data_IF_941278421440
#
_entry.id   IF_941278421440
#
_cell.length_a   1.000
_cell.length_b   1.000
_cell.length_c   1.000
_cell.angle_alpha   90.00
_cell.angle_beta   90.00
_cell.angle_gamma   90.00
#
_symmetry.space_group_name_H-M   'P 1'
#
loop_
_entity.id
_entity.type
_entity.pdbx_description
1 polymer ?
#
# COMPACT_ATOMS: atom_id res chain seq x y z
N UNK A 1 -17.46 -1.66 4.53
CA UNK A 1 -16.59 -1.65 3.53
C UNK A 1 -15.78 -2.50 3.31
N UNK A 2 -14.48 -2.59 4.03
CA UNK A 2 -12.81 -2.90 3.76
C UNK A 2 -13.17 -4.20 4.18
N UNK A 3 -13.71 -4.60 5.16
CA UNK A 3 -13.82 -5.87 6.04
C UNK A 3 -14.09 -7.14 5.01
N UNK A 4 -15.35 -6.62 4.21
CA UNK A 4 -15.81 -7.65 3.24
C UNK A 4 -14.84 -8.37 2.29
N UNK A 5 -14.57 -7.54 1.70
CA UNK A 5 -13.42 -7.64 0.23
C UNK A 5 -11.99 -8.28 0.69
N UNK A 6 -11.86 -7.89 2.10
CA UNK A 6 -10.69 -8.30 2.57
C UNK A 6 -10.71 -9.79 3.45
N UNK A 7 -12.04 -10.39 4.14
CA UNK A 7 -12.02 -11.74 3.98
C UNK A 7 -12.76 -12.40 3.01
N UNK A 8 -13.23 -12.10 1.96
CA UNK A 8 -12.65 -12.44 0.20
C UNK A 8 -11.79 -12.86 0.38
N UNK A 9 -10.86 -12.04 -0.11
CA UNK A 9 -9.38 -12.24 -0.61
C UNK A 9 -8.80 -13.39 0.31
N UNK A 10 -8.80 -12.90 1.93
CA UNK A 10 -8.23 -14.21 2.85
C UNK A 10 -8.99 -15.81 2.38
N UNK A 11 -10.30 -15.79 2.10
CA UNK A 11 -10.78 -17.29 1.88
C UNK A 11 -10.18 -17.96 0.58
N UNK A 12 -10.22 -16.75 -0.52
CA UNK A 12 -9.55 -17.33 -1.85
C UNK A 12 -8.03 -17.30 -1.72
N UNK A 13 -7.02 -16.30 -1.41
CA UNK A 13 -5.86 -16.71 -1.00
C UNK A 13 -5.30 -17.93 -0.31
N UNK A 14 -6.29 -18.65 0.52
CA UNK A 14 -6.04 -19.97 1.28
C UNK A 14 -6.90 -21.05 0.22
N UNK A 15 -6.67 -20.73 -0.82
CA UNK A 15 -7.29 -22.13 -1.76
C UNK A 15 -6.26 -22.27 -2.90
N UNK A 16 -6.65 -23.20 -3.95
CA UNK A 16 -5.16 -23.24 -4.90
C UNK A 16 -5.45 -22.23 -6.13
N UNK A 17 -6.08 -21.32 -5.92
CA UNK A 17 -6.41 -20.62 -7.46
C UNK A 17 -5.15 -19.78 -7.56
N UNK A 18 -3.83 -19.55 -6.05
CA UNK A 18 -2.98 -18.61 -6.89
C UNK A 18 -1.47 -19.43 -6.72
N UNK A 19 -1.30 -20.43 -6.71
CA UNK A 19 -0.17 -21.52 -6.72
C UNK A 19 0.31 -21.09 -7.59
N UNK A 20 0.13 -20.51 -8.71
CA UNK A 20 0.89 -20.35 -9.73
C UNK A 20 1.67 -18.89 -9.69
N UNK A 21 1.00 -18.38 -8.89
CA UNK A 21 1.89 -16.75 -8.47
C UNK A 21 3.13 -16.76 -8.16
N UNK A 22 3.71 -15.62 -9.05
CA UNK A 22 5.18 -15.36 -8.49
C UNK A 22 5.28 -14.68 -7.44
N UNK A 23 5.46 -15.62 -6.35
CA UNK A 23 5.43 -14.77 -4.66
C UNK A 23 7.12 -15.15 -4.34
N UNK A 24 7.46 -13.91 -3.31
CA UNK A 24 8.64 -14.08 -2.21
C UNK A 24 8.07 -15.09 -1.04
N UNK A 25 9.11 -16.40 -1.11
CA UNK A 25 8.85 -17.54 -0.10
C UNK A 25 10.12 -17.58 1.10
N UNK A 26 11.00 -16.90 0.63
CA UNK A 26 12.54 -16.70 1.01
C UNK A 26 12.91 -15.32 1.53
N UNK A 27 13.54 -14.93 2.86
CA UNK A 27 14.47 -14.14 2.80
C UNK A 27 15.23 -13.80 2.09
N UNK A 28 15.96 -14.18 1.30
CA UNK A 28 16.87 -13.79 0.22
C UNK A 28 16.55 -12.84 -0.65
N UNK A 29 15.93 -12.36 -0.63
CA UNK A 29 14.70 -11.16 -1.17
C UNK A 29 14.75 -10.10 -0.66
N UNK A 30 15.47 -10.02 0.56
CA UNK A 30 14.95 -8.82 1.58
C UNK A 30 17.11 -9.04 1.72
N UNK A 31 18.07 -7.65 1.72
CA UNK A 31 19.26 -7.36 1.97
C UNK A 31 18.94 -7.24 3.65
N UNK A 32 17.75 -7.52 4.76
CA UNK A 32 17.84 -7.68 6.02
C UNK A 32 17.77 -8.80 6.23
N UNK A 33 19.23 -9.04 7.20
CA UNK A 33 19.58 -10.44 7.59
C UNK A 33 18.16 -10.88 8.75
N UNK A 34 17.95 -11.89 8.64
CA UNK A 34 17.18 -12.40 9.96
C UNK A 34 18.01 -12.67 11.38
N UNK A 35 17.16 -12.18 12.23
CA UNK A 35 17.85 -12.36 13.76
C UNK A 35 17.39 -14.08 14.06
N UNK A 36 18.20 -15.47 13.93
CA UNK A 36 18.05 -16.99 14.39
C UNK A 36 17.37 -16.88 15.53
N UNK A 37 18.16 -16.19 16.72
CA UNK A 37 17.56 -16.04 17.58
C UNK A 37 15.94 -15.24 18.29
N UNK A 38 15.46 -14.55 17.49
CA UNK A 38 14.47 -13.90 17.55
C UNK A 38 13.64 -14.90 17.22
N UNK A 39 12.10 -14.63 17.93
CA UNK A 39 10.49 -15.66 17.29
C UNK A 39 10.60 -15.22 15.82
N UNK A 40 9.55 -15.80 14.88
CA UNK A 40 9.99 -15.56 13.39
C UNK A 40 8.78 -14.41 13.43
N UNK A 41 7.79 -14.01 14.48
CA UNK A 41 7.30 -12.77 14.47
C UNK A 41 8.52 -11.32 14.55
N UNK A 42 9.73 -11.64 14.72
CA UNK A 42 10.47 -10.58 14.99
C UNK A 42 11.87 -10.84 14.21
N UNK A 43 11.73 -11.93 13.42
CA UNK A 43 13.00 -12.16 12.60
C UNK A 43 13.56 -11.29 12.04
N UNK A 44 12.87 -10.57 11.52
CA UNK A 44 13.23 -8.95 10.66
C UNK A 44 12.70 -7.81 11.48
N UNK A 45 13.63 -6.84 12.18
CA UNK A 45 13.28 -6.45 13.27
C UNK A 45 12.48 -4.93 12.63
N UNK A 46 13.44 -4.29 11.61
CA UNK A 46 13.03 -3.21 10.59
C UNK A 46 11.84 -3.68 10.04
N UNK A 47 11.53 -4.70 9.52
CA UNK A 47 10.49 -4.79 8.46
C UNK A 47 9.51 -5.01 9.47
N UNK A 48 9.60 -5.41 10.76
CA UNK A 48 8.17 -5.26 11.79
C UNK A 48 7.98 -3.93 12.03
N UNK A 49 8.99 -2.99 12.94
CA UNK A 49 8.78 -1.67 12.58
C UNK A 49 8.01 -0.92 11.72
N UNK A 50 7.94 -1.45 10.61
CA UNK A 50 7.19 -0.90 9.22
C UNK A 50 5.62 -1.27 9.42
N UNK A 51 5.57 -2.18 10.12
CA UNK A 51 4.12 -2.98 9.85
C UNK A 51 3.65 -2.21 11.17
N UNK A 52 4.19 -2.11 12.74
CA UNK A 52 3.93 -0.83 13.48
C UNK A 52 3.24 0.41 12.99
N UNK A 53 4.60 1.05 12.24
CA UNK A 53 4.37 2.48 11.65
C UNK A 53 2.43 2.35 10.70
N UNK A 54 2.40 1.08 10.04
CA UNK A 54 1.09 1.11 9.22
C UNK A 54 0.32 1.41 10.26
N UNK A 55 -0.33 0.20 11.61
CA UNK A 55 -1.25 0.38 12.35
C UNK A 55 -1.07 1.70 13.26
N UNK A 56 -0.21 2.43 12.97
CA UNK A 56 -0.39 3.79 14.36
C UNK A 56 -0.86 4.68 12.89
N UNK A 57 0.01 4.51 11.94
CA UNK A 57 -1.14 5.52 10.42
C UNK A 57 -2.29 5.19 10.60
N UNK A 58 -2.71 3.82 10.69
CA UNK A 58 -4.07 3.94 10.41
C UNK A 58 -5.54 4.69 11.31
N UNK A 59 -4.85 4.11 12.52
CA UNK A 59 -5.10 4.33 14.30
C UNK A 59 -4.97 6.06 14.23
N UNK A 60 -4.17 6.68 13.64
CA UNK A 60 -3.97 8.30 13.66
C UNK A 60 -4.43 8.59 13.15
N UNK A 61 -5.21 7.98 11.57
CA UNK A 61 -6.36 8.90 11.04
C UNK A 61 -7.29 7.92 10.93
N UNK A 62 -7.75 7.54 11.58
CA UNK A 62 -9.10 6.83 11.70
C UNK A 62 -9.35 7.56 13.04
N UNK A 63 -8.19 7.96 14.32
CA UNK A 63 -9.11 8.81 15.29
C UNK A 63 -8.69 10.21 15.36
N UNK A 64 -8.15 10.75 13.88
CA UNK A 64 -8.32 12.27 13.35
C UNK A 64 -9.44 12.56 13.59
N UNK A 65 -9.61 13.78 14.51
CA UNK A 65 -10.85 14.86 14.54
C UNK A 65 -10.03 16.05 13.59
N UNK A 66 -10.71 16.75 12.57
CA UNK A 66 -10.20 18.28 12.32
C UNK A 66 -11.40 19.07 13.01
N UNK A 67 -10.58 19.97 13.51
CA UNK A 67 -11.59 20.99 14.46
C UNK A 67 -12.35 21.82 12.93
N UNK A 68 -12.51 21.78 12.29
CA UNK A 68 -13.41 22.07 10.76
C UNK A 68 -14.45 20.66 10.40
N UNK A 69 -15.47 21.85 9.92
CA UNK A 69 -16.55 20.84 9.97
C UNK A 69 -16.07 19.32 7.98
N UNK A 70 -15.66 18.70 8.82
CA UNK A 70 -15.31 17.83 7.81
C UNK A 70 -17.09 16.64 7.09
N UNK A 71 -17.43 16.66 6.10
CA UNK A 71 -18.44 15.77 5.51
C UNK A 71 -18.24 14.51 6.17
N UNK A 72 -19.69 14.07 6.08
CA UNK A 72 -19.59 12.49 6.53
C UNK A 72 -18.94 11.79 5.61
N UNK A 73 -19.02 12.19 4.33
CA UNK A 73 -18.46 10.98 2.72
C UNK A 73 -16.70 11.55 3.15
N UNK A 74 -16.16 12.38 3.03
CA UNK A 74 -14.73 12.97 3.57
C UNK A 74 -14.48 12.05 4.82
N UNK A 75 -15.41 11.93 5.36
CA UNK A 75 -14.91 10.76 7.02
C UNK A 75 -14.74 9.91 6.65
N UNK A 76 -15.49 9.12 5.92
CA UNK A 76 -16.17 7.73 5.13
C UNK A 76 -15.26 7.37 4.62
N UNK A 77 -14.83 7.94 3.26
CA UNK A 77 -13.21 7.78 2.80
C UNK A 77 -12.47 7.43 3.45
N UNK A 78 -12.05 8.74 4.30
CA UNK A 78 -10.49 8.67 5.37
C UNK A 78 -10.95 7.53 5.91
N UNK A 79 -12.18 7.27 6.64
CA UNK A 79 -11.93 6.10 7.29
C UNK A 79 -11.24 4.66 6.46
N UNK A 80 -12.36 4.49 5.20
CA UNK A 80 -11.61 3.50 4.59
C UNK A 80 -10.31 3.35 4.64
N UNK A 81 -9.53 4.10 4.12
CA UNK A 81 -8.28 4.77 3.76
C UNK A 81 -7.37 4.30 4.66
N UNK A 82 -7.80 4.59 5.88
CA UNK A 82 -7.01 4.20 7.18
C UNK A 82 -7.40 3.09 7.45
N UNK A 83 -8.40 2.28 7.60
CA UNK A 83 -8.77 0.80 7.73
C UNK A 83 -8.23 0.10 6.75
N UNK A 84 -7.58 0.15 5.10
CA UNK A 84 -6.77 -0.58 4.09
C UNK A 84 -5.26 -0.85 5.05
N UNK A 85 -4.65 0.62 5.58
CA UNK A 85 -3.56 0.73 5.98
C UNK A 85 -3.96 -0.06 7.25
N UNK A 86 -4.61 -0.17 8.01
CA UNK A 86 -4.64 -1.19 9.54
C UNK A 86 -4.79 -2.63 9.11
N UNK A 87 -5.31 -2.50 8.18
CA UNK A 87 -5.61 -4.11 8.00
C UNK A 87 -4.23 -4.54 7.15
N UNK A 88 -3.49 -3.85 6.13
CA UNK A 88 -2.48 -3.99 5.23
C UNK A 88 -1.23 -4.86 6.52
N UNK A 89 -0.68 -3.77 7.34
CA UNK A 89 -0.16 -3.89 8.53
C UNK A 89 -0.18 -5.45 9.06
N UNK A 90 -0.56 -6.11 9.70
CA UNK A 90 -0.60 -7.57 10.06
C UNK A 90 -0.50 -8.48 8.75
N UNK A 91 -1.44 -8.45 7.75
CA UNK A 91 -0.55 -9.32 5.98
C UNK A 91 0.75 -9.20 5.75
N UNK A 92 1.01 -7.86 5.82
CA UNK A 92 2.95 -7.87 5.46
C UNK A 92 3.29 -8.57 6.95
N UNK A 93 2.68 -8.62 7.98
CA UNK A 93 3.30 -9.21 8.92
C UNK A 93 3.48 -10.40 9.04
N UNK A 94 2.40 -10.96 9.05
CA UNK A 94 1.97 -12.52 8.54
C UNK A 94 3.08 -12.87 7.50
N UNK A 95 2.73 -12.48 6.55
CA UNK A 95 4.27 -12.55 5.29
C UNK A 95 5.24 -12.67 5.61
N UNK A 96 5.79 -12.06 6.25
CA UNK A 96 7.47 -12.00 6.83
C UNK A 96 7.16 -12.81 7.95
N UNK A 97 6.28 -13.65 8.88
CA UNK A 97 6.70 -14.06 9.71
C UNK A 97 6.56 -15.62 9.49
N UNK A 98 5.89 -16.04 8.34
CA UNK A 98 5.50 -17.42 8.60
C UNK A 98 5.68 -17.56 6.67
N UNK A 99 6.35 -16.83 5.82
CA UNK A 99 6.72 -17.06 4.63
C UNK A 99 6.02 -18.18 3.66
N UNK A 100 4.39 -17.88 3.62
CA UNK A 100 3.63 -18.82 3.62
C UNK A 100 3.30 -18.10 2.35
N UNK A 101 2.55 -18.59 1.05
CA UNK A 101 1.87 -18.35 -0.43
C UNK A 101 0.52 -17.87 0.01
N UNK A 102 -0.05 -18.10 1.16
CA UNK A 102 -1.46 -16.92 1.38
C UNK A 102 -1.03 -15.59 1.83
N UNK A 103 -0.62 -15.24 2.88
CA UNK A 103 0.09 -14.18 3.29
C UNK A 103 1.22 -13.60 2.08
N UNK A 104 1.80 -14.02 1.00
CA UNK A 104 2.45 -14.02 0.60
C UNK A 104 1.43 -12.95 -0.83
N UNK A 105 0.81 -13.61 -1.18
CA UNK A 105 -0.42 -13.38 -2.79
C UNK A 105 -1.09 -12.21 -1.92
N UNK A 106 -1.74 -12.43 -0.34
CA UNK A 106 -2.51 -11.06 -0.08
C UNK A 106 -1.61 -10.47 0.09
N UNK A 107 -0.35 -10.05 0.10
CA UNK A 107 0.40 -8.90 0.85
C UNK A 107 0.38 -7.74 -0.93
N UNK A 108 0.87 -8.65 -2.32
CA UNK A 108 0.95 -8.50 -3.16
C UNK A 108 -0.64 -7.71 -3.54
N UNK A 109 -1.72 -8.66 -3.42
CA UNK A 109 -3.17 -8.13 -3.68
C UNK A 109 -3.64 -7.02 -3.19
N UNK A 110 -3.85 -6.88 -1.97
CA UNK A 110 -4.28 -5.49 -0.95
C UNK A 110 -3.90 -4.55 -1.42
N UNK A 111 -2.30 -4.56 -2.18
CA UNK A 111 -1.74 -3.52 -2.52
C UNK A 111 -2.42 -2.64 -3.66
N UNK A 112 -3.29 -3.04 -4.57
CA UNK A 112 -3.71 -2.98 -5.64
C UNK A 112 -4.95 -2.01 -5.05
N UNK A 113 -6.29 -2.62 -4.91
CA UNK A 113 -6.69 -1.77 -4.00
C UNK A 113 -6.64 -0.61 -3.35
N UNK A 114 -5.87 -0.19 -2.51
CA UNK A 114 -4.96 0.61 -1.85
C UNK A 114 -4.67 2.02 -2.46
N UNK A 115 -3.75 1.17 -3.98
CA UNK A 115 -3.66 3.08 -4.70
C UNK A 115 -4.96 3.09 -5.32
N UNK A 116 -5.44 1.44 -5.21
CA UNK A 116 -6.96 2.20 -6.40
C UNK A 116 -8.03 3.18 -5.54
N UNK A 117 -8.05 3.64 -4.27
CA UNK A 117 -8.62 4.38 -3.14
C UNK A 117 -8.03 5.68 -3.53
N UNK A 118 -6.80 6.18 -3.93
CA UNK A 118 -6.73 7.29 -4.09
C UNK A 118 -7.04 8.19 -5.48
N UNK A 119 -7.32 7.51 -6.20
CA UNK A 119 -8.27 7.94 -7.58
C UNK A 119 -9.93 8.05 -7.42
N UNK A 120 -10.36 6.76 -6.24
CA UNK A 120 -11.54 7.59 -5.51
C UNK A 120 -11.53 8.39 -4.79
N UNK A 121 -10.71 8.50 -3.76
CA UNK A 121 -10.52 9.92 -2.84
C UNK A 121 -10.66 11.30 -3.72
N UNK A 122 -9.61 11.49 -4.96
CA UNK A 122 -9.18 12.32 -6.05
C UNK A 122 -10.72 12.67 -6.82
N UNK A 123 -11.33 12.04 -7.20
CA UNK A 123 -12.62 12.11 -7.91
C UNK A 123 -13.51 12.70 -6.96
N UNK A 124 -13.42 12.29 -5.69
CA UNK A 124 -14.20 13.05 -4.83
C UNK A 124 -14.15 14.39 -4.49
N UNK A 125 -13.05 14.68 -4.43
CA UNK A 125 -12.05 16.20 -4.01
C UNK A 125 -12.48 16.90 -5.44
N UNK A 126 -12.74 16.34 -6.84
CA UNK A 126 -12.83 17.32 -7.62
C UNK A 126 -14.60 17.06 -8.30
N UNK A 127 -15.24 16.35 -8.11
CA UNK A 127 -16.51 16.52 -7.72
C UNK A 127 -17.28 16.83 -6.76
N UNK A 128 -16.67 16.68 -5.66
CA UNK A 128 -17.48 17.49 -4.02
C UNK A 128 -18.78 16.73 -4.37
N UNK A 129 -18.69 15.27 -4.35
CA UNK A 129 -19.83 14.36 -4.90
C UNK A 129 -19.62 12.98 -4.50
N UNK A 130 -19.99 12.09 -3.80
CA UNK A 130 -19.63 10.73 -3.49
C UNK A 130 -20.93 10.05 -4.70
N UNK A 131 -20.07 8.53 -4.81
CA UNK A 131 -20.87 8.03 -5.90
C UNK A 131 -20.18 6.34 -5.90
N UNK A 132 -20.78 5.69 -4.91
CA UNK A 132 -20.45 4.42 -4.25
C UNK A 132 -20.70 3.46 -5.34
N UNK A 133 -21.11 3.70 -6.18
CA UNK A 133 -21.01 2.51 -7.59
C UNK A 133 -19.97 3.29 -8.31
N UNK A 134 -19.43 4.06 -8.32
CA UNK A 134 -18.00 4.91 -8.98
C UNK A 134 -16.79 3.85 -8.32
N UNK A 135 -16.77 4.06 -6.62
CA UNK A 135 -16.08 3.64 -6.00
C UNK A 135 -15.66 2.07 -5.85
N UNK A 136 -17.23 1.35 -5.46
CA UNK A 136 -17.20 0.50 -6.00
C UNK A 136 -16.51 -0.74 -7.30
N UNK A 137 -17.07 -0.21 -8.81
CA UNK A 137 -16.74 -0.63 -9.48
C UNK A 137 -14.96 -0.56 -9.63
N UNK A 138 -14.11 0.84 -9.43
CA UNK A 138 -12.95 0.80 -9.08
C UNK A 138 -12.11 -0.31 -8.26
N UNK A 139 -12.76 0.31 -7.34
CA UNK A 139 -12.49 -1.19 -6.57
C UNK A 139 -12.69 -2.62 -7.04
N UNK A 140 -13.55 -3.22 -7.71
CA UNK A 140 -13.89 -4.33 -8.31
C UNK A 140 -12.79 -4.65 -9.23
N UNK A 141 -12.43 -3.61 -10.26
CA UNK A 141 -11.88 -3.05 -11.50
C UNK A 141 -9.56 -4.10 -10.76
N UNK A 142 -9.85 -3.14 -9.32
CA UNK A 142 -8.56 -3.29 -9.01
C UNK A 142 -8.59 -4.94 -8.34
N UNK A 143 -9.45 -5.18 -7.51
CA UNK A 143 -9.20 -6.76 -7.05
C UNK A 143 -9.04 -7.65 -8.30
N UNK A 144 -9.94 -7.61 -9.22
CA UNK A 144 -9.52 -8.31 -10.84
C UNK A 144 -8.55 -8.53 -11.36
N UNK A 145 -8.03 -7.04 -11.39
CA UNK A 145 -6.67 -6.93 -11.71
C UNK A 145 -5.36 -7.59 -11.44
N UNK A 146 -5.54 -8.28 -10.15
CA UNK A 146 -4.53 -9.03 -9.88
C UNK A 146 -4.73 -10.45 -9.83
N UNK A 147 -5.55 -10.59 -11.07
CA UNK A 147 -5.92 -12.39 -12.08
C UNK A 147 -4.46 -11.86 -13.27
N UNK A 148 -3.81 -10.52 -13.42
CA UNK A 148 -2.93 -10.65 -14.20
C UNK A 148 -1.48 -11.53 -13.62
N UNK A 149 -1.66 -11.25 -12.32
CA UNK A 149 -0.25 -12.17 -12.09
C UNK A 149 -0.55 -13.89 -12.11
N UNK A 150 -1.64 -14.14 -12.34
CA UNK A 150 -1.80 -15.53 -12.82
C UNK A 150 -1.74 -15.69 -14.46
N UNK A 151 -1.73 -14.82 -15.24
CA UNK A 151 -1.38 -14.91 -16.27
C UNK A 151 0.27 -14.40 -16.78
N UNK A 152 0.67 -13.71 -16.18
CA UNK A 152 2.08 -13.48 -16.51
C UNK A 152 2.69 -13.07 -15.22
N UNK A 153 4.49 -13.28 -14.64
CA UNK A 153 5.12 -13.52 -14.01
C UNK A 153 5.30 -12.06 -13.56
N UNK A 154 5.00 -10.81 -14.47
CA UNK A 154 5.12 -9.15 -14.58
C UNK A 154 3.86 -9.17 -14.25
N UNK A 155 2.45 -9.91 -14.22
CA UNK A 155 1.26 -9.25 -14.27
C UNK A 155 0.90 -8.29 -12.83
N UNK A 156 2.04 -8.86 -11.75
CA UNK A 156 1.66 -7.90 -10.65
C UNK A 156 2.19 -6.39 -10.89
N UNK A 157 3.10 -6.27 -11.42
CA UNK A 157 3.81 -4.86 -11.50
C UNK A 157 3.27 -4.29 -12.49
N UNK A 158 2.74 -5.06 -13.63
CA UNK A 158 1.94 -4.00 -14.35
C UNK A 158 0.44 -3.66 -14.20
N UNK A 159 0.37 -4.32 -13.04
CA UNK A 159 -1.31 -3.58 -12.79
C UNK A 159 -0.83 -2.81 -11.54
N UNK A 160 0.41 -2.64 -10.58
CA UNK A 160 0.51 -1.84 -9.57
C UNK A 160 0.68 -0.59 -10.59
N UNK A 161 1.40 -0.75 -11.49
CA UNK A 161 2.11 0.18 -12.25
C UNK A 161 1.01 1.08 -13.21
N UNK A 162 -0.19 0.82 -13.60
CA UNK A 162 -1.40 1.11 -14.15
C UNK A 162 -1.92 2.13 -12.92
N UNK A 163 -2.11 1.35 -11.68
CA UNK A 163 -2.74 1.91 -10.50
C UNK A 163 -2.27 3.62 -10.02
N UNK A 164 -0.36 3.37 -9.86
CA UNK A 164 0.04 3.92 -9.85
C UNK A 164 0.33 5.52 -10.63
N UNK A 165 0.43 5.20 -11.59
CA UNK A 165 -0.09 5.84 -12.64
C UNK A 165 -1.33 6.77 -12.73
N UNK A 166 -2.45 6.22 -12.33
CA UNK A 166 -3.77 6.96 -12.75
C UNK A 166 -3.72 7.73 -11.51
N UNK A 167 -3.88 7.53 -10.18
CA UNK A 167 -3.09 8.04 -8.99
C UNK A 167 -2.76 9.13 -9.22
N UNK A 168 -1.04 9.08 -9.51
CA UNK A 168 -0.71 10.57 -9.87
C UNK A 168 -1.06 10.88 -11.03
N UNK A 169 -1.37 10.72 -11.87
CA UNK A 169 -2.50 11.38 -13.18
C UNK A 169 -3.54 12.19 -12.73
N UNK A 170 -4.41 11.50 -12.05
CA UNK A 170 -5.61 12.53 -11.29
C UNK A 170 -5.22 13.31 -10.41
N UNK A 171 -4.30 12.85 -9.50
CA UNK A 171 -3.73 13.59 -8.11
C UNK A 171 -3.20 14.85 -8.86
N UNK A 172 -1.85 14.95 -10.08
CA UNK A 172 -1.33 16.11 -10.48
C UNK A 172 -2.33 17.16 -11.21
N UNK A 173 -3.42 16.34 -11.89
CA UNK A 173 -4.40 17.14 -12.85
C UNK A 173 -5.39 17.92 -11.66
N UNK A 174 -5.66 17.13 -10.53
CA UNK A 174 -6.68 18.24 -9.66
C UNK A 174 -5.71 19.34 -8.91
N UNK A 175 -4.40 18.99 -8.83
CA UNK A 175 -3.86 20.02 -8.18
C UNK A 175 -2.93 21.19 -9.16
N UNK A 176 -2.98 20.71 -10.43
CA UNK A 176 -3.00 21.84 -11.43
C UNK A 176 -4.38 22.90 -11.80
N UNK A 177 -5.78 21.98 -11.51
CA UNK A 177 -6.76 22.71 -11.71
C UNK A 177 -6.80 23.68 -10.29
N UNK A 178 -6.79 23.20 -9.27
CA UNK A 178 -7.62 23.51 -8.36
C UNK A 178 -6.41 23.86 -7.06
N UNK A 179 -5.40 23.55 -6.72
CA UNK A 179 -4.22 23.16 -5.94
C UNK A 179 -3.47 24.84 -5.61
N UNK A 180 -3.35 24.60 -4.61
CA UNK A 180 -2.22 26.00 -4.02
C UNK A 180 -0.80 25.47 -3.71
N UNK A 181 -0.14 26.48 -3.22
CA UNK A 181 1.06 25.83 -3.00
C UNK A 181 1.37 24.66 -1.39
N UNK A 182 0.50 24.73 -0.58
CA UNK A 182 0.49 24.19 0.74
C UNK A 182 0.05 22.74 0.12
N UNK A 183 -0.89 22.42 -0.50
CA UNK A 183 -1.49 20.99 -1.13
C UNK A 183 -0.56 21.05 -2.06
N UNK A 184 -0.22 21.72 -3.07
CA UNK A 184 1.24 21.30 -4.05
C UNK A 184 2.19 20.49 -3.46
N UNK A 185 2.80 21.09 -2.02
CA UNK A 185 3.48 20.20 -1.65
C UNK A 185 3.72 18.91 -1.36
N UNK A 186 1.83 18.66 -0.29
CA UNK A 186 1.76 17.22 -0.18
C UNK A 186 1.44 16.38 -1.64
N UNK A 187 1.28 16.81 -2.49
CA UNK A 187 0.70 15.99 -3.50
C UNK A 187 2.69 16.09 -4.15
N UNK A 188 3.29 16.87 -4.33
CA UNK A 188 4.84 16.31 -4.49
C UNK A 188 5.67 15.39 -3.80
N UNK A 189 5.00 15.29 -2.34
CA UNK A 189 5.71 14.67 -0.97
C UNK A 189 4.98 13.19 -1.52
N UNK A 190 3.90 12.97 -1.53
CA UNK A 190 3.05 11.92 -2.06
C UNK A 190 3.77 11.30 -3.00
N UNK A 191 3.68 11.98 -4.30
CA UNK A 191 4.54 10.95 -5.39
C UNK A 191 6.10 11.10 -5.19
N UNK A 192 6.94 11.58 -4.80
CA UNK A 192 8.55 11.23 -4.13
C UNK A 192 8.52 10.21 -2.95
N UNK A 193 7.32 9.96 -2.22
CA UNK A 193 7.27 8.68 -1.35
C UNK A 193 6.92 7.87 -1.84
N UNK A 194 5.92 7.84 -3.73
CA UNK A 194 5.39 6.62 -4.43
C UNK A 194 7.01 6.03 -5.02
N UNK A 195 7.69 7.29 -5.80
CA UNK A 195 8.68 6.77 -6.18
C UNK A 195 10.16 6.33 -5.73
N UNK A 196 9.38 6.79 -4.58
CA UNK A 196 10.62 6.04 -3.21
C UNK A 196 10.50 4.35 -3.10
N UNK A 197 8.86 4.44 -2.82
CA UNK A 197 8.54 3.09 -2.70
C UNK A 197 8.84 2.02 -3.70
N UNK A 198 8.88 2.59 -4.85
CA UNK A 198 9.43 1.43 -6.27
C UNK A 198 10.68 1.52 -6.50
N UNK A 199 11.45 2.36 -6.18
CA UNK A 199 12.99 2.51 -6.94
C UNK A 199 13.83 2.01 -5.25
N UNK A 200 13.70 2.59 -3.90
CA UNK A 200 14.52 1.52 -3.02
C UNK A 200 14.47 0.25 -3.16
N UNK A 201 13.02 -0.20 -3.51
CA UNK A 201 12.88 -1.77 -3.92
C UNK A 201 13.56 -2.51 -4.72
N UNK A 202 13.84 -2.17 -5.91
CA UNK A 202 13.89 -2.46 -7.31
C UNK A 202 15.19 -2.51 -7.14
N UNK A 203 16.03 -1.17 -6.20
CA UNK A 203 17.48 -1.13 -6.29
C UNK A 203 18.29 -1.64 -4.55
N UNK A 204 17.50 -2.49 -4.18
CA UNK A 204 17.80 -3.10 -2.51
C UNK A 204 19.26 -3.61 -2.60
N UNK A 205 19.26 -4.51 -3.35
CA UNK A 205 20.28 -5.57 -3.32
C UNK A 205 21.18 -4.62 -3.55
N UNK A 206 21.21 -4.10 -4.45
CA UNK A 206 22.27 -3.17 -5.32
C UNK A 206 22.78 -1.88 -4.30
N UNK A 207 21.79 -1.41 -3.52
CA UNK A 207 21.53 -0.02 -2.42
C UNK A 207 22.22 -0.72 -0.98
N UNK A 208 22.51 -2.04 -0.94
CA UNK A 208 22.91 -2.76 0.47
C UNK A 208 24.75 -2.76 0.62
N UNK A 209 25.14 -2.45 -0.98
CA UNK A 209 26.90 -2.00 -1.04
C UNK A 209 27.53 -0.90 -0.36
N UNK A 210 25.96 -0.03 0.35
CA UNK A 210 26.39 1.45 0.98
C UNK A 210 26.04 1.35 2.10
N UNK A 211 26.98 2.30 3.31
CA UNK A 211 26.77 1.82 4.90
C UNK A 211 25.37 1.88 5.26
N UNK A 212 24.55 2.60 4.60
CA UNK A 212 23.50 3.33 4.82
C UNK A 212 22.80 2.01 5.12
N UNK A 213 22.28 1.50 3.97
CA UNK A 213 21.49 0.38 3.64
C UNK A 213 21.88 -1.02 3.76
N UNK A 214 23.05 -1.51 4.52
CA UNK A 214 23.54 -2.39 4.96
C UNK A 214 22.77 -2.72 6.44
N UNK A 215 22.07 -1.88 7.16
CA UNK A 215 21.29 -2.41 8.16
C UNK A 215 19.74 -1.72 7.73
N UNK A 216 19.80 -0.53 7.55
CA UNK A 216 18.32 0.33 6.70
C UNK A 216 18.28 -0.46 5.66
N UNK A 217 17.43 -1.40 5.08
CA UNK A 217 17.71 -1.42 3.73
C UNK A 217 16.96 -0.60 2.49
N UNK A 218 17.00 -0.64 1.40
CA UNK A 218 16.38 -0.60 0.15
C UNK A 218 14.66 -0.49 0.43
N UNK A 219 14.92 -1.84 0.96
CA UNK A 219 13.57 -2.36 1.48
C UNK A 219 12.76 -1.68 2.60
N UNK A 220 13.30 -1.59 3.61
CA UNK A 220 13.07 -0.72 4.75
C UNK A 220 12.41 0.65 4.08
N UNK A 221 13.64 1.33 3.33
CA UNK A 221 13.31 2.54 2.72
C UNK A 221 12.23 2.87 2.22
N UNK A 222 12.16 1.70 1.08
CA UNK A 222 11.06 1.66 0.28
C UNK A 222 9.67 1.48 1.48
N UNK A 223 9.68 0.91 2.28
CA UNK A 223 8.46 0.68 3.10
C UNK A 223 7.73 2.21 4.05
N UNK A 224 9.28 2.57 4.44
CA UNK A 224 9.23 3.87 4.80
C UNK A 224 8.41 4.61 4.01
N UNK A 225 8.47 4.81 2.93
CA UNK A 225 7.78 5.73 1.92
C UNK A 225 6.73 5.19 0.93
N UNK A 226 6.31 4.02 1.65
CA UNK A 226 5.22 3.33 1.43
C UNK A 226 4.26 4.15 2.27
N UNK A 227 4.39 4.13 3.61
CA UNK A 227 4.01 4.44 4.96
C UNK A 227 3.65 6.02 4.81
N UNK A 228 4.63 6.86 4.44
CA UNK A 228 4.80 8.50 3.88
C UNK A 228 3.49 8.63 2.69
N UNK A 229 3.58 7.67 1.99
CA UNK A 229 2.66 7.85 0.44
C UNK A 229 1.50 7.85 1.27
N UNK A 230 1.17 7.39 2.07
CA UNK A 230 -0.44 7.07 2.75
C UNK A 230 -0.83 8.12 3.59
N UNK A 231 -0.01 8.60 4.66
CA UNK A 231 -0.19 9.99 4.92
C UNK A 231 -0.36 11.54 3.93
N UNK A 232 0.40 11.45 3.26
CA UNK A 232 0.51 12.81 2.28
C UNK A 232 -0.95 12.73 1.49
N UNK A 233 -1.41 11.42 0.96
CA UNK A 233 -2.85 11.69 0.56
C UNK A 233 -3.59 11.76 1.02
N UNK A 234 -3.47 11.76 2.48
CA UNK A 234 -5.03 12.38 3.29
C UNK A 234 -4.54 13.91 4.02
N UNK A 235 -3.59 14.41 3.62
CA UNK A 235 -3.22 15.46 3.38
C UNK A 235 -3.61 16.54 2.89
#
# INVERSE_FOLDING_TARGET
HVSVPFVFCVFLANTSLFDRVKVDLTYEHYAEKSVDSMPALLAMPFNCLINVAYVFLGLYWLFWRTGVAETEHSRYLRQVFALMALFYGPVQWTRLATLMRAPAVLDQWFTLPIFAWVPVWVDFIERARWRASHAAALELCSVVSYGLALAHERGFEVALGCHVALAAYKGVRVQLARGDSATGRYVLLALLSCAGFVVLKLLDAWLARFWLFQRLTGHFWSKVCDVLQFHFSLC
#
